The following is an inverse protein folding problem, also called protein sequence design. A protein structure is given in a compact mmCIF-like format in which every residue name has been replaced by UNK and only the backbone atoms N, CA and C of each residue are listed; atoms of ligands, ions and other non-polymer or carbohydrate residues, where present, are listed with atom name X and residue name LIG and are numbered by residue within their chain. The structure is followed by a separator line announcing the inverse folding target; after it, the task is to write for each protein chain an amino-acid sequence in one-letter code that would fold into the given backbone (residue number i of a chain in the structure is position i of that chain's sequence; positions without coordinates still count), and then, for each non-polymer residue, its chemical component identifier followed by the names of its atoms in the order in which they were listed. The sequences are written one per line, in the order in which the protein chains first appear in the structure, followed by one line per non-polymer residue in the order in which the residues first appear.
data_IF_522915309633
#
_entry.id   IF_522915309633
#
_cell.length_a   1.000
_cell.length_b   1.000
_cell.length_c   1.000
_cell.angle_alpha   90.00
_cell.angle_beta   90.00
_cell.angle_gamma   90.00
#
_symmetry.space_group_name_H-M   'P 1'
#
loop_
_entity.id
_entity.type
_entity.pdbx_description
1 polymer ?
#
# COMPACT_ATOMS: atom_id res chain seq x y z
N UNK A 1 -9.46 3.90 -12.49
CA UNK A 1 -8.15 4.04 -13.08
C UNK A 1 -8.37 2.72 -13.24
N UNK A 2 -7.47 2.08 -14.18
CA UNK A 2 -7.40 0.53 -14.43
C UNK A 2 -5.90 0.38 -13.82
N UNK A 3 -5.46 -1.36 -13.27
CA UNK A 3 -4.90 -1.60 -12.98
C UNK A 3 -3.41 -1.38 -13.08
N UNK A 4 -3.16 -1.01 -14.60
CA UNK A 4 -1.81 -0.69 -15.08
C UNK A 4 -1.53 0.26 -14.66
N UNK A 5 -2.51 1.06 -15.05
CA UNK A 5 -2.07 3.12 -14.85
C UNK A 5 -1.14 2.89 -13.19
N UNK A 6 -2.55 2.13 -11.88
CA UNK A 6 -2.27 2.27 -10.64
C UNK A 6 -0.81 1.81 -10.32
N UNK A 7 -0.38 0.28 -10.97
CA UNK A 7 0.73 0.10 -11.37
C UNK A 7 1.88 0.95 -11.33
N UNK A 8 1.48 1.58 -12.36
CA UNK A 8 2.83 2.68 -12.75
C UNK A 8 2.79 3.65 -12.07
N UNK A 9 1.86 4.25 -11.16
CA UNK A 9 1.59 5.82 -10.00
C UNK A 9 2.19 4.70 -9.38
N UNK A 10 2.54 3.20 -8.56
CA UNK A 10 2.88 3.04 -7.44
C UNK A 10 4.79 2.92 -8.15
N UNK A 11 5.01 2.66 -9.16
CA UNK A 11 6.42 2.81 -9.53
C UNK A 11 7.33 4.38 -9.38
N UNK A 12 5.94 5.32 -9.85
CA UNK A 12 5.99 6.86 -9.52
C UNK A 12 6.70 7.14 -8.16
N UNK A 13 5.80 6.59 -7.09
CA UNK A 13 5.53 6.73 -5.71
C UNK A 13 7.02 6.10 -4.91
N UNK A 14 7.33 5.46 -5.62
CA UNK A 14 8.73 4.35 -4.92
C UNK A 14 9.53 5.02 -5.31
N UNK A 15 9.84 5.74 -6.92
CA UNK A 15 11.39 6.33 -7.12
C UNK A 15 11.10 7.52 -6.29
N UNK A 16 10.28 8.55 -6.17
CA UNK A 16 9.51 9.85 -5.55
C UNK A 16 9.82 9.66 -3.65
N UNK A 17 10.07 8.72 -3.50
CA UNK A 17 9.83 8.19 -1.77
C UNK A 17 9.18 8.31 -1.43
N UNK A 18 8.12 8.25 -1.87
CA UNK A 18 6.83 8.16 -0.87
C UNK A 18 5.78 6.64 -0.81
N UNK A 19 6.90 5.94 -0.30
CA UNK A 19 6.41 4.82 -0.61
C UNK A 19 7.00 4.28 1.36
N UNK A 20 5.97 3.72 2.20
CA UNK A 20 6.65 2.77 2.96
C UNK A 20 6.57 1.65 2.86
N UNK A 21 6.84 0.51 2.70
CA UNK A 21 7.03 -0.82 3.12
C UNK A 21 7.04 -2.11 3.77
N UNK A 22 6.89 -3.23 4.00
CA UNK A 22 7.13 -4.34 4.88
C UNK A 22 6.13 -3.94 6.16
N UNK A 23 5.47 -4.85 6.60
CA UNK A 23 4.69 -4.97 7.90
C UNK A 23 4.79 -4.10 8.83
N UNK A 24 5.74 -4.25 9.61
CA UNK A 24 6.21 -3.84 10.84
C UNK A 24 6.75 -1.75 10.56
N UNK A 25 6.99 -1.59 9.47
CA UNK A 25 6.97 0.01 9.39
C UNK A 25 5.45 0.37 8.39
N UNK A 26 4.76 -0.28 7.85
CA UNK A 26 3.36 0.36 7.28
C UNK A 26 2.67 -0.05 9.03
N UNK A 27 2.88 -0.83 10.02
CA UNK A 27 1.62 -0.67 10.77
C UNK A 27 2.05 0.50 11.74
N UNK A 28 3.60 0.75 11.82
CA UNK A 28 3.87 2.56 12.44
C UNK A 28 3.22 3.42 11.45
N UNK A 29 3.54 3.30 10.63
CA UNK A 29 3.05 4.85 9.73
C UNK A 29 1.37 4.83 9.74
N UNK A 30 0.62 3.79 9.79
CA UNK A 30 -1.09 3.50 10.11
C UNK A 30 -0.87 3.90 11.39
N UNK A 31 0.04 3.77 12.29
CA UNK A 31 -0.59 4.24 14.11
C UNK A 31 -0.19 6.13 14.20
N UNK A 32 0.75 6.40 13.19
CA UNK A 32 1.63 7.63 13.21
C UNK A 32 0.91 8.43 12.50
N UNK A 33 -0.57 8.11 11.52
CA UNK A 33 -0.98 8.63 10.49
C UNK A 33 -0.21 9.29 9.51
N UNK A 34 0.48 8.74 9.08
CA UNK A 34 1.61 9.37 7.64
C UNK A 34 0.65 7.68 6.39
N UNK A 35 0.06 7.00 6.50
CA UNK A 35 -0.46 6.34 5.69
C UNK A 35 -1.75 6.66 5.34
N UNK A 36 -1.52 7.17 3.73
CA UNK A 36 -2.84 7.45 3.38
C UNK A 36 -3.52 6.75 2.56
N UNK A 37 -2.89 5.37 2.02
CA UNK A 37 -3.38 4.48 1.32
C UNK A 37 -2.90 3.35 1.85
N UNK A 38 -3.06 2.49 1.76
CA UNK A 38 -2.64 0.98 2.22
C UNK A 38 -3.06 0.05 1.11
N UNK A 39 -1.74 -0.85 0.24
CA UNK A 39 -2.35 -1.74 -0.37
C UNK A 39 -1.40 -3.26 0.28
N UNK A 40 -2.50 -4.22 0.19
CA UNK A 40 -2.09 -5.22 0.82
C UNK A 40 -1.83 -6.18 -0.18
N UNK A 41 -1.40 -7.55 -0.34
CA UNK A 41 -1.50 -8.00 -1.48
C UNK A 41 -2.58 -9.14 -1.19
N UNK A 42 -3.65 -9.35 -2.07
CA UNK A 42 -5.07 -10.25 -2.20
C UNK A 42 -4.27 -12.03 -1.75
N UNK A 43 -3.48 -12.24 -1.65
CA UNK A 43 -2.39 -13.37 -1.75
C UNK A 43 -1.63 -13.52 -0.40
N UNK A 44 -2.06 -12.27 0.38
CA UNK A 44 -1.25 -12.40 1.46
C UNK A 44 -1.71 -13.50 2.92
N UNK A 45 -0.86 -13.97 3.58
CA UNK A 45 -1.08 -15.09 4.36
C UNK A 45 -1.99 -13.97 5.35
N UNK A 46 -3.11 -14.81 6.10
CA UNK A 46 -4.58 -14.36 6.38
C UNK A 46 -4.09 -13.45 8.03
N UNK A 47 -2.99 -13.99 8.56
CA UNK A 47 -2.52 -13.25 9.91
C UNK A 47 -1.80 -11.52 9.71
N UNK A 48 -1.11 -11.82 8.32
CA UNK A 48 -0.76 -9.96 7.44
C UNK A 48 -2.27 -9.93 7.31
N UNK A 49 -2.72 -10.02 6.55
CA UNK A 49 -4.28 -9.81 6.37
C UNK A 49 -4.98 -8.89 6.93
N UNK A 50 -5.22 -9.89 8.65
CA UNK A 50 -5.99 -9.42 9.39
C UNK A 50 -5.39 -8.29 10.24
N UNK A 51 -3.75 -8.40 10.57
CA UNK A 51 -3.57 -7.41 11.14
C UNK A 51 -3.40 -5.69 10.59
N UNK A 52 -2.95 -6.20 9.15
CA UNK A 52 -3.37 -4.85 8.33
C UNK A 52 -4.60 -4.30 8.11
N UNK A 53 -5.89 -5.14 8.09
CA UNK A 53 -7.03 -4.32 7.99
C UNK A 53 -7.47 -4.12 9.16
N UNK A 54 -7.33 -5.10 10.47
CA UNK A 54 -7.55 -4.22 11.67
C UNK A 54 -6.89 -2.90 11.92
N UNK A 55 -5.78 -2.71 11.85
CA UNK A 55 -5.19 -1.30 12.48
C UNK A 55 -5.65 -0.28 11.54
N UNK A 56 -5.68 -0.52 9.98
CA UNK A 56 -6.11 0.07 9.60
C UNK A 56 -7.47 0.86 9.37
N UNK A 57 -8.39 0.04 9.60
CA UNK A 57 -10.20 0.19 9.90
C UNK A 57 -9.98 0.92 11.55
N UNK A 58 -8.97 0.63 12.64
CA UNK A 58 -9.04 1.75 13.16
C UNK A 58 -8.50 2.81 13.57
N UNK A 59 -7.60 3.23 12.66
CA UNK A 59 -7.15 4.20 12.33
C UNK A 59 -7.75 4.45 10.68
N UNK A 60 -8.66 4.14 10.31
CA UNK A 60 -9.76 4.55 9.02
C UNK A 60 -8.72 4.96 8.15
N UNK A 61 -7.46 4.04 7.74
CA UNK A 61 -6.96 4.48 6.50
C UNK A 61 -7.67 3.24 5.30
N UNK A 62 -7.93 3.15 4.02
CA UNK A 62 -8.01 2.99 3.08
C UNK A 62 -7.38 1.65 2.81
N UNK A 63 -7.59 0.46 2.89
CA UNK A 63 -6.39 -0.57 1.88
C UNK A 63 -7.51 -0.87 0.56
N UNK A 64 -6.37 -1.16 -0.14
CA UNK A 64 -6.51 -1.66 -1.55
C UNK A 64 -6.39 -2.95 -1.71
N UNK A 65 -6.98 -4.13 -2.17
CA UNK A 65 -6.34 -5.72 -2.09
C UNK A 65 -6.29 -5.98 -3.86
N UNK A 66 -6.29 -5.11 -4.50
CA UNK A 66 -6.49 -5.18 -6.23
C UNK A 66 -5.30 -6.02 -6.83
N UNK A 67 -3.88 -5.96 -5.90
CA UNK A 67 -2.77 -6.76 -6.36
C UNK A 67 -2.23 -8.09 -5.60
N UNK A 68 -2.02 -9.01 -6.37
CA UNK A 68 -1.28 -9.91 -5.88
C UNK A 68 0.24 -9.06 -5.57
N UNK A 69 0.77 -10.54 -4.25
CA UNK A 69 2.45 -10.00 -4.05
C UNK A 69 3.20 -10.16 -5.30
N UNK A 70 3.23 -10.59 -6.21
CA UNK A 70 3.65 -10.36 -7.52
C UNK A 70 3.84 -8.99 -7.90
N UNK A 71 2.03 -9.10 -8.38
CA UNK A 71 2.19 -7.82 -8.88
C UNK A 71 2.91 -6.21 -8.13
N UNK A 72 2.15 -6.39 -6.70
CA UNK A 72 3.22 -5.18 -6.17
C UNK A 72 4.31 -4.82 -6.08
N UNK A 73 5.31 -6.40 -5.98
CA UNK A 73 6.76 -6.50 -6.22
C UNK A 73 6.77 -6.31 -7.46
N UNK A 74 6.52 -6.30 -8.81
CA UNK A 74 6.93 -6.04 -9.89
C UNK A 74 7.03 -4.40 -9.51
N UNK A 75 5.50 -3.67 -9.33
CA UNK A 75 5.27 -1.99 -9.60
C UNK A 75 6.43 -1.90 -8.61
N UNK A 76 6.77 -1.81 -7.41
CA UNK A 76 7.63 -1.37 -6.60
C UNK A 76 9.20 -1.75 -6.65
N UNK A 77 9.49 -3.12 -7.77
CA UNK A 77 10.97 -3.33 -7.93
C UNK A 77 11.38 -3.96 -6.63
N UNK A 78 10.87 -4.67 -6.09
CA UNK A 78 11.41 -5.52 -4.88
C UNK A 78 10.62 -6.48 -3.75
N UNK A 79 10.30 -7.35 -3.61
CA UNK A 79 9.93 -8.33 -2.62
C UNK A 79 8.67 -7.74 -1.80
N UNK A 80 7.54 -7.35 -2.00
CA UNK A 80 6.39 -6.52 -1.09
C UNK A 80 5.31 -7.40 -1.03
N UNK A 81 4.43 -7.87 0.36
CA UNK A 81 3.31 -8.16 0.51
C UNK A 81 2.39 -6.87 1.06
N UNK A 82 2.97 -5.55 1.53
CA UNK A 82 2.08 -4.72 2.29
C UNK A 82 2.97 -3.37 1.54
N UNK A 83 2.57 -2.13 1.67
CA UNK A 83 3.41 -1.47 1.27
C UNK A 83 1.58 -0.25 1.75
N UNK A 84 2.56 1.29 1.95
CA UNK A 84 1.78 2.69 1.94
C UNK A 84 2.23 3.62 1.30
N UNK A 85 1.21 4.22 1.12
CA UNK A 85 1.49 5.59 -0.14
C UNK A 85 1.21 6.64 1.37
N UNK A 86 2.23 7.24 1.55
CA UNK A 86 2.33 8.62 2.37
C UNK A 86 2.11 10.02 1.86
N UNK A 87 2.21 9.98 0.32
CA UNK A 87 1.48 11.46 -0.41
C UNK A 87 0.10 11.56 -0.44
N UNK A 88 -0.42 12.66 -0.52
CA UNK A 88 -1.87 13.05 -0.19
C UNK A 88 -2.24 13.10 -1.96
N UNK A 89 -1.21 13.81 -2.66
CA UNK A 89 -1.57 14.20 -3.78
C UNK A 89 -1.19 12.54 -5.09
N UNK A 90 -0.57 11.90 -4.41
CA UNK A 90 -0.43 10.33 -5.16
C UNK A 90 -1.65 9.55 -4.76
N UNK A 91 -1.69 9.36 -3.24
CA UNK A 91 -2.94 9.33 -2.94
C UNK A 91 -4.31 9.28 -3.40
N UNK A 92 -4.34 10.59 -3.91
CA UNK A 92 -5.61 11.39 -4.26
C UNK A 92 -6.45 10.91 -6.34
N UNK A 93 -4.37 10.84 -7.04
CA UNK A 93 -4.58 10.29 -8.14
C UNK A 93 -4.82 8.95 -8.55
N UNK A 94 -4.57 7.72 -7.55
CA UNK A 94 -4.70 6.33 -7.13
C UNK A 94 -6.21 6.01 -6.69
N UNK A 95 -6.48 7.14 -6.28
CA UNK A 95 -8.59 7.02 -6.42
C UNK A 95 -8.77 7.65 -7.40
N UNK A 96 -8.42 7.97 -8.43
CA UNK A 96 -9.37 8.61 -9.46
C UNK A 96 -10.07 7.46 -10.49
#
# INVERSE_FOLDING_TARGET
MNKQKLASLLGLAQRAGRIISGEELVVKAIQDKKAKLVFLANDAAPNLTKKITDKSHYYKVEVSTVFSTLELSTAVGKARKVLAITDAGFTKKMRS
#
